data_IF_198962168189
#
_entry.id   IF_198962168189
#
_cell.length_a   1.000
_cell.length_b   1.000
_cell.length_c   1.000
_cell.angle_alpha   90.00
_cell.angle_beta   90.00
_cell.angle_gamma   90.00
#
_symmetry.space_group_name_H-M   'P 1'
#
loop_
_entity.id
_entity.type
_entity.pdbx_description
1 polymer ?
#
# COMPACT_ATOMS: atom_id res chain seq x y z
N UNK A 1 -1.37 -17.62 -28.86
CA UNK A 1 -2.22 -16.60 -29.45
C UNK A 1 -1.07 -14.95 -29.49
N UNK A 2 -0.93 -14.35 -30.60
CA UNK A 2 -0.11 -13.38 -30.97
C UNK A 2 -0.78 -12.07 -31.50
N UNK A 3 -1.27 -11.02 -29.96
CA UNK A 3 -2.01 -10.04 -29.81
C UNK A 3 -1.38 -9.08 -30.94
N UNK A 4 -1.84 -8.53 -32.05
CA UNK A 4 -1.54 -7.54 -32.94
C UNK A 4 -2.11 -6.05 -32.01
N UNK A 5 -0.84 -6.03 -31.29
CA UNK A 5 -1.01 -4.50 -30.69
C UNK A 5 -0.45 -3.63 -31.66
N UNK A 6 -1.69 -2.60 -32.10
CA UNK A 6 -0.26 -1.47 -32.89
C UNK A 6 -0.53 0.31 -32.51
N UNK A 7 -1.10 0.07 -31.26
CA UNK A 7 -1.12 1.61 -30.67
C UNK A 7 -1.44 1.19 -29.70
N UNK A 8 -0.98 2.43 -28.29
CA UNK A 8 -1.18 2.58 -26.82
C UNK A 8 -0.77 3.52 -26.29
N UNK A 9 -1.19 3.88 -25.09
CA UNK A 9 -1.29 4.96 -24.20
C UNK A 9 -0.61 3.96 -22.69
N UNK A 10 0.29 5.05 -22.22
CA UNK A 10 1.04 4.00 -20.93
C UNK A 10 0.81 5.15 -20.54
N UNK A 11 -0.34 5.04 -19.31
CA UNK A 11 -0.25 6.15 -18.03
C UNK A 11 0.39 5.57 -16.55
N UNK A 12 1.45 6.31 -16.42
CA UNK A 12 2.21 6.27 -14.83
C UNK A 12 1.56 6.04 -13.91
N UNK A 13 1.83 4.98 -12.89
CA UNK A 13 1.06 5.15 -11.96
C UNK A 13 2.19 6.07 -10.84
N UNK A 14 2.10 7.04 -10.17
CA UNK A 14 3.01 7.71 -9.18
C UNK A 14 2.74 7.06 -7.84
N UNK A 15 4.13 6.57 -6.86
CA UNK A 15 4.14 6.21 -5.77
C UNK A 15 3.60 4.93 -5.57
N UNK A 16 3.89 4.27 -6.64
CA UNK A 16 3.67 2.80 -6.06
C UNK A 16 5.14 2.06 -5.52
N UNK A 17 4.29 1.48 -4.57
CA UNK A 17 5.41 0.49 -3.37
C UNK A 17 6.03 -0.51 -4.04
N UNK A 18 7.25 -0.16 -3.56
CA UNK A 18 8.45 -1.21 -4.50
C UNK A 18 8.72 -1.13 -6.15
N UNK A 19 8.62 0.39 -6.35
CA UNK A 19 8.82 0.49 -8.01
C UNK A 19 8.23 1.15 -8.86
N UNK A 20 8.61 0.95 -10.11
CA UNK A 20 7.53 1.36 -11.02
C UNK A 20 6.32 1.10 -11.54
N UNK A 21 5.39 1.71 -12.08
CA UNK A 21 4.35 0.58 -12.52
C UNK A 21 3.63 1.55 -13.23
N UNK A 22 2.73 0.98 -14.33
CA UNK A 22 2.37 1.99 -15.25
C UNK A 22 0.76 0.93 -15.74
N UNK A 23 -0.02 1.71 -16.22
CA UNK A 23 -0.94 0.89 -16.70
C UNK A 23 -0.82 1.27 -18.69
N UNK A 24 -0.95 0.02 -19.18
CA UNK A 24 -1.33 0.43 -20.91
C UNK A 24 -2.47 0.27 -21.23
N UNK A 25 -3.19 0.99 -21.91
CA UNK A 25 -4.03 1.15 -22.57
C UNK A 25 -4.01 0.76 -24.52
N UNK A 26 -4.15 -0.80 -24.78
CA UNK A 26 -3.72 -0.84 -25.94
C UNK A 26 -4.99 -0.91 -27.08
N UNK A 27 -4.71 -1.11 -28.38
CA UNK A 27 -5.59 -0.94 -29.58
C UNK A 27 -4.88 -1.57 -30.62
N UNK A 28 -5.62 -2.32 -31.16
CA UNK A 28 -5.39 -2.96 -32.95
C UNK A 28 -5.67 -1.51 -33.77
N UNK A 29 -6.37 -0.89 -33.48
CA UNK A 29 -6.25 0.28 -34.78
C UNK A 29 -5.34 1.23 -34.57
N UNK A 30 -5.10 2.04 -35.91
CA UNK A 30 -3.96 3.09 -36.28
C UNK A 30 -4.11 4.10 -35.35
N UNK A 31 -3.26 4.89 -35.16
CA UNK A 31 -2.93 6.12 -34.59
C UNK A 31 -4.01 7.52 -34.67
N UNK A 32 -4.61 7.50 -35.36
CA UNK A 32 -5.29 8.62 -35.71
C UNK A 32 -6.73 8.89 -34.69
N UNK A 33 -7.16 6.95 -34.24
CA UNK A 33 -8.07 6.89 -33.80
C UNK A 33 -7.85 6.98 -32.04
N UNK A 34 -6.67 6.86 -31.69
CA UNK A 34 -6.02 7.10 -30.36
C UNK A 34 -6.07 8.49 -29.29
N UNK A 35 -5.32 9.64 -30.74
CA UNK A 35 -5.59 11.20 -30.30
C UNK A 35 -7.02 11.81 -29.96
N UNK A 36 -7.90 11.03 -30.14
CA UNK A 36 -9.61 11.49 -30.37
C UNK A 36 -9.93 10.97 -29.48
N UNK A 37 -9.71 9.97 -28.87
CA UNK A 37 -10.09 9.26 -27.63
C UNK A 37 -9.42 9.83 -26.85
N UNK A 38 -8.16 10.12 -26.75
CA UNK A 38 -7.09 10.49 -25.54
C UNK A 38 -7.86 12.30 -25.65
N UNK A 39 -8.26 12.58 -26.50
CA UNK A 39 -9.31 14.42 -26.00
C UNK A 39 -10.46 13.65 -25.36
N UNK A 40 -11.38 13.15 -26.06
CA UNK A 40 -12.35 13.21 -25.37
C UNK A 40 -12.76 12.46 -24.18
N UNK A 41 -11.65 10.87 -23.83
CA UNK A 41 -11.77 10.41 -22.82
C UNK A 41 -10.23 10.45 -21.51
N UNK A 42 -9.64 11.18 -22.32
CA UNK A 42 -8.83 11.41 -20.98
C UNK A 42 -8.58 11.25 -19.91
N UNK A 43 -10.11 12.08 -19.33
CA UNK A 43 -10.27 12.50 -18.24
C UNK A 43 -11.12 10.61 -17.28
N UNK A 44 -11.73 10.26 -18.04
CA UNK A 44 -11.86 8.81 -17.72
C UNK A 44 -11.11 7.76 -18.11
N UNK A 45 -9.82 7.78 -18.64
CA UNK A 45 -9.06 6.66 -18.96
C UNK A 45 -7.72 7.34 -17.50
N UNK A 46 -7.48 8.39 -16.82
CA UNK A 46 -7.54 8.69 -15.53
C UNK A 46 -7.94 8.06 -14.46
N UNK A 47 -9.26 8.33 -14.59
CA UNK A 47 -10.22 7.93 -13.55
C UNK A 47 -10.23 6.22 -13.20
N UNK A 48 -10.15 5.88 -14.61
CA UNK A 48 -9.95 3.97 -14.36
C UNK A 48 -8.58 3.64 -13.94
N UNK A 49 -7.24 4.37 -14.32
CA UNK A 49 -6.34 4.04 -14.00
C UNK A 49 -6.25 4.21 -12.37
N UNK A 50 -6.19 5.29 -11.83
CA UNK A 50 -6.69 6.00 -10.43
C UNK A 50 -7.44 4.69 -9.29
N UNK A 51 -8.64 4.15 -9.45
CA UNK A 51 -9.62 3.35 -9.66
C UNK A 51 -9.24 2.17 -9.21
N UNK A 52 -7.97 1.52 -10.11
CA UNK A 52 -7.68 0.42 -10.87
C UNK A 52 -6.30 -0.12 -10.09
N UNK A 53 -5.81 1.45 -9.84
CA UNK A 53 -4.39 1.18 -9.06
C UNK A 53 -5.00 1.39 -7.16
N UNK A 54 -6.20 1.78 -6.93
CA UNK A 54 -6.60 1.95 -5.35
C UNK A 54 -7.35 0.01 -5.36
N UNK A 55 -7.65 -0.24 -6.36
CA UNK A 55 -8.12 -1.52 -5.42
C UNK A 55 -6.84 -2.51 -5.94
N UNK A 56 -5.70 -2.61 -6.64
CA UNK A 56 -4.76 -3.33 -6.87
C UNK A 56 -3.90 -3.06 -5.41
N UNK A 57 -3.84 -1.71 -5.36
CA UNK A 57 -2.62 -1.54 -4.00
C UNK A 57 -3.84 -2.22 -2.52
N UNK A 58 -4.99 -2.30 -2.54
CA UNK A 58 -5.56 -3.13 -1.48
C UNK A 58 -5.35 -4.82 -1.33
N UNK A 59 -5.23 -5.02 -2.65
CA UNK A 59 -4.85 -6.54 -3.05
C UNK A 59 -3.48 -7.03 -2.90
N UNK A 60 -2.19 -5.81 -3.34
CA UNK A 60 -0.77 -6.32 -3.06
C UNK A 60 -0.36 -5.47 -2.22
N UNK A 61 -1.10 -5.17 -1.06
CA UNK A 61 -0.55 -4.38 0.40
C UNK A 61 -0.09 -5.44 1.24
N UNK A 62 1.41 -5.67 1.47
CA UNK A 62 2.13 -7.00 1.79
C UNK A 62 1.28 -6.64 3.16
N UNK A 63 0.76 -7.91 3.25
CA UNK A 63 0.34 -7.89 4.81
C UNK A 63 1.37 -8.54 5.61
N UNK A 64 1.60 -8.36 6.56
CA UNK A 64 2.43 -8.42 7.47
C UNK A 64 1.94 -9.58 8.49
N UNK A 65 2.17 -10.67 8.58
CA UNK A 65 1.94 -12.04 9.22
C UNK A 65 2.75 -11.81 10.52
N UNK A 66 2.31 -11.11 11.56
CA UNK A 66 2.72 -11.51 13.00
C UNK A 66 1.75 -12.85 14.02
N UNK A 67 2.53 -13.85 14.70
CA UNK A 67 1.47 -14.41 14.83
C UNK A 67 0.08 -15.10 14.20
N UNK A 68 0.20 -15.30 12.89
CA UNK A 68 -1.11 -15.11 12.41
C UNK A 68 -2.23 -14.04 12.47
N UNK A 69 -1.48 -12.82 12.87
CA UNK A 69 -2.51 -11.75 12.36
C UNK A 69 -1.86 -10.95 11.22
N UNK A 70 -2.74 -10.94 10.31
CA UNK A 70 -2.51 -9.82 9.11
C UNK A 70 -2.33 -8.37 9.63
N UNK A 71 -1.33 -7.71 9.48
CA UNK A 71 -0.87 -6.33 9.79
C UNK A 71 -1.15 -5.52 8.62
N UNK A 72 -1.43 -4.50 8.11
CA UNK A 72 -1.30 -3.43 7.11
C UNK A 72 0.05 -2.68 7.64
N UNK A 73 0.61 -2.24 6.09
CA UNK A 73 2.00 -1.98 5.99
C UNK A 73 2.06 -0.40 7.32
N UNK A 74 0.86 0.33 7.41
CA UNK A 74 0.67 1.10 8.24
C UNK A 74 0.60 0.95 9.83
N UNK A 75 -0.09 0.21 10.38
CA UNK A 75 -0.35 -0.60 11.37
C UNK A 75 0.93 -0.91 11.76
N UNK A 76 1.76 -1.76 10.97
CA UNK A 76 3.24 -2.50 11.16
C UNK A 76 4.62 -1.58 11.31
N UNK A 77 4.09 -0.30 10.78
CA UNK A 77 5.14 0.66 10.93
C UNK A 77 4.89 1.60 12.21
N UNK A 78 3.58 1.72 12.58
CA UNK A 78 3.10 2.01 13.86
C UNK A 78 3.66 1.22 15.01
N UNK A 79 3.79 0.32 15.03
CA UNK A 79 3.78 -0.91 15.68
C UNK A 79 5.99 -0.62 15.75
N UNK A 80 6.31 -0.64 15.07
CA UNK A 80 7.98 -0.47 14.93
C UNK A 80 8.18 0.88 15.37
N UNK A 81 7.66 1.59 14.93
CA UNK A 81 8.12 3.15 16.43
C UNK A 81 7.53 2.93 17.15
N UNK A 82 6.49 2.47 17.51
CA UNK A 82 6.39 2.28 19.36
C UNK A 82 7.44 1.38 19.89
N UNK A 83 7.77 0.18 19.21
CA UNK A 83 8.83 -0.52 19.73
C UNK A 83 10.11 0.10 19.99
N UNK A 84 10.44 1.38 18.68
CA UNK A 84 11.12 2.02 19.57
C UNK A 84 11.45 3.50 20.63
N UNK A 85 10.35 3.01 20.97
CA UNK A 85 10.29 4.18 22.05
C UNK A 85 9.54 5.65 21.67
N UNK A 86 9.19 6.19 20.52
CA UNK A 86 8.49 6.61 20.43
C UNK A 86 7.01 7.11 20.75
N UNK A 87 6.61 7.80 20.60
CA UNK A 87 5.16 8.49 21.74
C UNK A 87 4.11 8.28 20.36
N UNK A 88 3.06 8.27 20.55
CA UNK A 88 2.03 8.33 19.85
C UNK A 88 2.00 9.81 18.70
N UNK A 89 2.34 10.60 19.84
CA UNK A 89 2.47 12.28 19.03
C UNK A 89 3.80 12.17 17.99
N UNK A 90 5.07 11.85 18.40
CA UNK A 90 6.12 11.22 17.76
C UNK A 90 5.60 10.31 16.28
N UNK A 91 5.25 9.62 16.27
CA UNK A 91 4.77 8.40 15.53
C UNK A 91 3.62 9.21 14.12
N UNK A 92 2.81 9.57 15.14
CA UNK A 92 2.05 10.97 14.07
C UNK A 92 2.83 11.63 13.33
N UNK A 93 4.16 12.45 13.44
CA UNK A 93 4.89 13.52 13.13
C UNK A 93 5.80 12.52 11.92
N UNK A 94 6.20 11.14 12.18
CA UNK A 94 7.14 10.80 12.14
C UNK A 94 6.30 10.26 10.26
N UNK A 95 5.04 10.02 10.43
CA UNK A 95 3.85 9.47 9.50
C UNK A 95 3.17 10.12 8.76
N UNK A 96 3.33 11.60 9.18
CA UNK A 96 2.82 12.42 8.45
C UNK A 96 1.69 12.81 8.54
N UNK A 97 0.91 12.13 9.86
CA UNK A 97 -0.89 11.55 9.93
C UNK A 97 -0.95 12.12 11.17
N UNK A 98 -2.41 12.57 11.70
CA UNK A 98 -2.72 12.98 12.55
C UNK A 98 -2.62 11.44 13.85
N UNK A 99 -2.71 12.26 15.18
CA UNK A 99 -2.15 12.00 16.48
C UNK A 99 -3.48 11.05 16.44
N UNK A 100 -4.54 11.48 16.23
CA UNK A 100 -5.98 10.49 16.28
C UNK A 100 -6.21 9.14 15.23
N UNK A 101 -5.33 9.61 14.09
CA UNK A 101 -5.64 8.12 13.09
C UNK A 101 -4.28 6.96 13.65
N UNK A 102 -3.41 7.34 14.16
CA UNK A 102 -2.48 6.40 15.18
C UNK A 102 -2.93 6.02 16.29
N UNK A 103 -3.87 6.53 16.98
CA UNK A 103 -4.18 5.86 18.24
C UNK A 103 -5.36 4.83 17.34
N UNK A 104 -6.18 5.45 16.41
CA UNK A 104 -6.84 4.52 16.02
C UNK A 104 -6.69 2.64 15.02
N UNK A 105 -5.43 3.17 14.56
CA UNK A 105 -4.19 2.28 13.80
C UNK A 105 -4.03 1.16 15.24
N UNK A 106 -3.73 1.43 15.95
CA UNK A 106 -3.18 1.37 17.31
C UNK A 106 -4.34 0.36 18.21
N UNK A 107 -5.28 0.91 18.28
CA UNK A 107 -6.45 0.41 18.95
C UNK A 107 -7.15 -0.97 17.45
N UNK A 108 -6.93 -0.70 16.30
CA UNK A 108 -6.98 -1.64 15.27
C UNK A 108 -5.76 -3.23 15.27
N UNK A 109 -4.77 -2.56 15.58
CA UNK A 109 -3.86 -3.62 15.35
C UNK A 109 -3.69 -4.20 16.90
N UNK A 110 -4.10 -3.71 18.08
CA UNK A 110 -4.54 -4.69 19.31
C UNK A 110 -5.15 -5.49 19.15
N UNK A 111 -6.38 -5.16 18.44
CA UNK A 111 -7.49 -6.30 18.62
C UNK A 111 -7.06 -6.97 17.43
N UNK A 112 -6.33 -7.30 16.16
CA UNK A 112 -5.85 -8.12 15.63
C UNK A 112 -5.48 -8.87 16.03
N UNK A 113 -3.62 -8.81 17.08
CA UNK A 113 -3.65 -9.53 17.72
C UNK A 113 -3.91 -9.92 18.80
N UNK A 114 -4.85 -9.67 19.23
CA UNK A 114 -6.21 -10.19 20.41
C UNK A 114 -5.50 -9.88 21.70
N UNK A 115 -4.40 -8.80 21.68
CA UNK A 115 -3.26 -7.73 23.05
C UNK A 115 -4.35 -6.99 23.72
N UNK A 116 -4.47 -6.55 24.77
CA UNK A 116 -5.43 -5.83 25.67
C UNK A 116 -4.10 -4.52 25.56
N UNK A 117 -2.71 -4.22 25.61
CA UNK A 117 -1.82 -3.07 26.22
C UNK A 117 -0.51 -3.02 24.76
N UNK A 118 -0.45 -1.95 24.52
CA UNK A 118 0.57 -1.54 23.67
C UNK A 118 1.75 -2.53 23.93
N UNK A 119 2.29 -2.53 25.49
CA UNK A 119 3.56 -3.25 25.54
C UNK A 119 3.81 -4.62 25.22
N UNK A 120 2.21 -5.44 24.95
CA UNK A 120 2.39 -7.04 25.15
C UNK A 120 1.98 -6.79 23.36
N UNK A 121 2.10 -5.44 22.30
CA UNK A 121 1.68 -5.74 20.86
C UNK A 121 3.63 -5.32 20.81
N UNK A 122 4.46 -4.88 21.68
CA UNK A 122 5.72 -4.23 21.23
C UNK A 122 6.35 -5.43 21.48
N UNK A 123 6.33 -6.76 22.64
CA UNK A 123 6.89 -7.66 22.77
C UNK A 123 6.57 -8.94 21.69
N UNK A 124 5.46 -8.61 21.39
CA UNK A 124 5.17 -9.86 20.33
C UNK A 124 5.96 -9.29 18.90
N UNK A 125 5.88 -8.16 18.96
CA UNK A 125 6.78 -7.65 17.38
C UNK A 125 8.15 -7.46 17.73
N UNK A 126 8.86 -7.62 19.08
CA UNK A 126 10.32 -7.99 19.34
C UNK A 126 10.33 -9.54 19.23
N UNK A 127 9.59 -10.40 19.84
CA UNK A 127 9.77 -11.62 19.52
C UNK A 127 10.28 -12.21 17.94
N UNK A 128 9.11 -11.40 16.49
CA UNK A 128 8.92 -11.24 15.43
C UNK A 128 10.16 -10.91 15.03
N UNK A 129 10.93 -9.99 15.28
CA UNK A 129 12.13 -9.16 14.44
C UNK A 129 13.11 -10.08 15.15
N UNK A 130 13.76 -11.14 15.82
CA UNK A 130 14.40 -11.84 17.07
C UNK A 130 13.99 -13.40 16.00
N UNK A 131 13.08 -13.39 15.32
CA UNK A 131 12.72 -14.64 15.26
C UNK A 131 13.39 -14.52 12.82
N UNK A 132 13.29 -13.11 12.79
CA UNK A 132 13.63 -12.89 11.43
C UNK A 132 15.06 -12.86 11.39
N UNK A 133 15.88 -12.12 12.02
CA UNK A 133 16.91 -11.67 12.17
C UNK A 133 18.32 -13.18 12.34
N UNK A 134 17.23 -14.37 12.84
CA UNK A 134 17.89 -15.71 13.03
C UNK A 134 17.79 -16.35 11.80
N UNK A 135 17.02 -16.10 10.54
CA UNK A 135 16.99 -16.60 9.75
C UNK A 135 17.72 -16.16 8.24
N UNK A 136 19.02 -15.24 8.54
CA UNK A 136 19.74 -15.33 8.00
C UNK A 136 21.67 -15.68 8.30
#
# INVERSE_FOLDING_TARGET
ETFDIRSGITVPIPNWPGGFAAMTFATYQRHAGLTTCLQCNGAALLFVTAHVQRHLRRMLEPVWLIEGAALTPREFICLKWFAEGKSQTDTAQIMDISSRKVARDMETLRAKLGVRTINQAIAIYAAYEATRIGKH
#
